data_IF_146519702852
#
_entry.id   IF_146519702852
#
_cell.length_a   1.000
_cell.length_b   1.000
_cell.length_c   1.000
_cell.angle_alpha   90.00
_cell.angle_beta   90.00
_cell.angle_gamma   90.00
#
_symmetry.space_group_name_H-M   'P 1'
#
loop_
_entity.id
_entity.type
_entity.pdbx_description
1 polymer ?
#
# COMPACT_ATOMS: atom_id res chain seq x y z
N UNK A 1 -21.13 -43.32 -22.37
CA UNK A 1 -20.33 -43.37 -21.78
C UNK A 1 -20.15 -42.10 -22.61
N UNK A 2 -20.05 -40.75 -21.93
CA UNK A 2 -20.40 -39.52 -22.41
C UNK A 2 -18.51 -38.93 -22.06
N UNK A 3 -17.76 -38.49 -23.98
CA UNK A 3 -16.75 -37.86 -24.14
C UNK A 3 -15.87 -37.66 -22.95
N UNK A 4 -17.26 -36.68 -22.16
CA UNK A 4 -16.31 -35.41 -21.34
C UNK A 4 -16.11 -36.47 -19.76
N UNK A 5 -16.37 -37.49 -20.00
CA UNK A 5 -16.31 -38.16 -18.81
C UNK A 5 -14.90 -39.28 -18.38
N UNK A 6 -14.42 -39.12 -20.06
CA UNK A 6 -12.90 -39.80 -20.41
C UNK A 6 -12.12 -38.67 -20.41
N UNK A 7 -12.18 -37.29 -20.48
CA UNK A 7 -11.50 -36.37 -20.67
C UNK A 7 -11.10 -36.23 -18.39
N UNK A 8 -12.25 -36.20 -18.24
CA UNK A 8 -12.12 -35.83 -16.55
C UNK A 8 -11.35 -36.61 -15.83
N UNK A 9 -11.52 -37.90 -16.58
CA UNK A 9 -10.45 -39.03 -16.08
C UNK A 9 -9.27 -39.08 -16.13
N UNK A 10 -8.69 -39.29 -17.47
CA UNK A 10 -6.85 -38.37 -17.98
C UNK A 10 -6.75 -37.69 -17.42
N UNK A 11 -7.37 -36.42 -17.39
CA UNK A 11 -7.28 -35.16 -16.41
C UNK A 11 -6.74 -35.82 -14.64
N UNK A 12 -7.59 -36.36 -14.27
CA UNK A 12 -7.34 -36.94 -12.87
C UNK A 12 -6.29 -38.07 -13.14
N UNK A 13 -5.72 -38.53 -13.89
CA UNK A 13 -4.73 -39.65 -13.65
C UNK A 13 -3.38 -38.61 -13.67
N UNK A 14 -3.70 -37.54 -13.79
CA UNK A 14 -2.24 -36.91 -13.89
C UNK A 14 -1.96 -35.45 -13.16
N UNK A 15 -2.19 -36.08 -12.10
CA UNK A 15 -2.45 -35.06 -10.71
C UNK A 15 -1.62 -33.50 -10.83
N UNK A 16 -0.21 -33.94 -11.12
CA UNK A 16 0.82 -32.73 -10.97
C UNK A 16 1.21 -32.13 -11.71
N UNK A 17 1.01 -32.39 -13.14
CA UNK A 17 1.54 -31.60 -14.27
C UNK A 17 -0.20 -30.98 -14.68
N UNK A 18 -1.59 -31.47 -14.38
CA UNK A 18 -2.74 -30.67 -14.48
C UNK A 18 -3.13 -29.29 -13.22
N UNK A 19 -2.80 -29.83 -12.13
CA UNK A 19 -2.85 -29.31 -10.61
C UNK A 19 -1.74 -27.89 -10.94
N UNK A 20 -0.34 -27.64 -10.83
CA UNK A 20 0.62 -26.72 -11.12
C UNK A 20 0.08 -26.06 -12.33
N UNK A 21 -0.30 -26.30 -13.63
CA UNK A 21 -1.00 -25.91 -14.16
C UNK A 21 -2.22 -24.85 -14.12
N UNK A 22 -3.11 -25.01 -14.08
CA UNK A 22 -4.11 -24.56 -13.23
C UNK A 22 -4.08 -23.55 -12.40
N UNK A 23 -3.27 -24.24 -11.17
CA UNK A 23 -2.41 -23.18 -10.09
C UNK A 23 -1.90 -22.06 -10.38
N UNK A 24 -0.92 -22.53 -11.49
CA UNK A 24 0.04 -21.54 -12.18
C UNK A 24 -0.96 -19.60 -12.83
N UNK A 25 -2.10 -20.27 -13.41
CA UNK A 25 -2.59 -19.61 -14.40
C UNK A 25 -3.90 -18.90 -13.41
N UNK A 26 -4.14 -19.84 -12.04
CA UNK A 26 -5.15 -18.90 -10.82
C UNK A 26 -4.31 -17.68 -10.24
N UNK A 27 -3.21 -18.18 -10.06
CA UNK A 27 -2.30 -17.11 -9.23
C UNK A 27 -1.59 -16.16 -10.14
N UNK A 28 -1.70 -16.32 -11.57
CA UNK A 28 -1.20 -15.16 -12.24
C UNK A 28 -2.40 -14.10 -12.54
N UNK A 29 -3.71 -14.66 -12.58
CA UNK A 29 -5.10 -13.91 -12.59
C UNK A 29 -5.12 -13.34 -11.09
N UNK A 30 -4.79 -13.78 -10.33
CA UNK A 30 -5.06 -13.67 -9.01
C UNK A 30 -4.07 -12.59 -8.46
N UNK A 31 -2.62 -12.37 -8.71
CA UNK A 31 -1.64 -11.41 -8.44
C UNK A 31 -1.89 -9.90 -9.75
N UNK A 32 -2.56 -10.02 -10.73
CA UNK A 32 -3.16 -8.86 -11.32
C UNK A 32 -4.14 -7.89 -10.77
N UNK A 33 -5.08 -9.06 -10.21
CA UNK A 33 -6.62 -8.77 -9.79
C UNK A 33 -6.30 -8.17 -8.25
N UNK A 34 -5.30 -8.59 -7.49
CA UNK A 34 -5.01 -8.23 -6.23
C UNK A 34 -4.16 -6.47 -6.20
N UNK A 35 -3.42 -6.37 -7.58
CA UNK A 35 -2.55 -5.30 -8.14
C UNK A 35 -3.64 -3.92 -8.38
N UNK A 36 -4.72 -4.21 -9.26
CA UNK A 36 -5.15 -3.77 -9.56
C UNK A 36 -6.22 -3.46 -8.79
N UNK A 37 -6.65 -3.92 -7.76
CA UNK A 37 -7.57 -3.58 -6.80
C UNK A 37 -7.11 -2.76 -5.50
N UNK A 38 -5.27 -3.01 -5.12
CA UNK A 38 -4.97 -2.34 -4.58
C UNK A 38 -4.27 -1.05 -4.85
N UNK A 39 -4.36 -0.73 -6.13
CA UNK A 39 -3.65 0.30 -6.89
C UNK A 39 -4.16 1.99 -6.41
N UNK A 40 -5.49 1.83 -6.35
CA UNK A 40 -6.81 3.06 -6.27
C UNK A 40 -6.30 3.28 -4.41
N UNK A 41 -6.07 2.32 -3.71
CA UNK A 41 -6.32 2.10 -1.99
C UNK A 41 -4.53 2.79 -2.15
N UNK A 42 -3.39 2.33 -2.38
CA UNK A 42 -2.36 2.74 -2.40
C UNK A 42 -1.74 3.91 -2.16
N UNK A 43 -2.79 4.54 -3.61
CA UNK A 43 -2.56 5.91 -4.25
C UNK A 43 -3.08 7.09 -3.22
N UNK A 44 -4.28 6.15 -2.65
CA UNK A 44 -5.09 7.32 -1.64
C UNK A 44 -4.83 7.55 -0.44
N UNK A 45 -3.90 5.84 0.38
CA UNK A 45 -3.02 6.14 1.27
C UNK A 45 -1.83 7.06 1.65
N UNK A 46 -1.35 6.89 0.12
CA UNK A 46 0.15 7.40 0.23
C UNK A 46 0.22 9.13 0.02
N UNK A 47 -0.70 9.72 -0.88
CA UNK A 47 -1.47 10.92 -1.13
C UNK A 47 -1.75 11.64 1.08
N UNK A 48 -2.67 10.92 1.13
CA UNK A 48 -3.27 10.88 2.63
C UNK A 48 -1.76 11.40 3.03
N UNK A 49 -1.37 10.32 3.35
CA UNK A 49 0.71 10.30 4.03
C UNK A 49 1.43 11.83 4.06
N UNK A 50 1.29 11.59 3.13
CA UNK A 50 1.96 13.07 2.31
C UNK A 50 1.06 14.52 2.42
N UNK A 51 -0.49 14.35 2.49
CA UNK A 51 -1.06 15.76 2.87
C UNK A 51 -0.79 15.83 4.18
N UNK A 52 -0.57 15.21 4.86
CA UNK A 52 -0.80 15.03 6.61
C UNK A 52 0.62 15.63 6.83
N UNK A 53 1.75 15.51 5.62
CA UNK A 53 2.84 15.96 6.42
C UNK A 53 3.42 17.36 5.62
N UNK A 54 2.93 17.63 4.30
CA UNK A 54 2.94 18.76 3.44
C UNK A 54 2.73 19.57 4.19
N UNK A 55 1.39 19.87 4.70
CA UNK A 55 0.07 21.26 5.22
C UNK A 55 0.94 21.06 6.58
N UNK A 56 2.13 21.38 6.99
CA UNK A 56 2.51 21.64 8.12
C UNK A 56 3.97 21.48 8.08
N UNK A 57 4.43 22.77 8.38
CA UNK A 57 6.05 23.15 8.73
C UNK A 57 6.56 23.02 10.15
N UNK A 58 7.22 21.77 9.81
CA UNK A 58 7.71 21.22 10.98
C UNK A 58 8.98 22.40 11.96
N UNK A 59 8.79 22.88 12.75
CA UNK A 59 9.81 23.89 13.27
C UNK A 59 10.71 22.43 14.18
N UNK A 60 11.84 22.66 14.00
CA UNK A 60 12.78 21.81 15.13
C UNK A 60 14.00 22.96 15.40
N UNK A 61 14.06 22.55 16.94
CA UNK A 61 15.41 23.63 17.77
C UNK A 61 16.64 23.12 17.03
N UNK A 62 17.28 24.12 17.00
CA UNK A 62 18.45 23.96 16.60
C UNK A 62 19.52 22.74 17.53
N UNK A 63 19.38 22.23 19.11
CA UNK A 63 19.61 21.52 19.72
C UNK A 63 19.12 20.02 19.13
N UNK A 64 18.79 20.12 18.18
CA UNK A 64 18.25 18.97 18.04
C UNK A 64 17.19 17.88 18.66
N UNK A 65 16.47 16.61 18.18
CA UNK A 65 15.60 15.75 18.96
C UNK A 65 16.33 15.70 20.27
N UNK A 66 17.00 15.83 20.83
CA UNK A 66 17.74 15.98 22.45
C UNK A 66 18.16 16.81 22.95
N UNK A 67 17.45 17.68 22.71
CA UNK A 67 17.97 19.02 23.42
C UNK A 67 16.88 20.28 23.56
N UNK A 68 15.75 19.80 24.26
CA UNK A 68 14.77 20.63 25.22
C UNK A 68 13.86 20.95 24.56
N UNK A 69 12.52 21.06 24.89
CA UNK A 69 11.37 21.56 24.51
C UNK A 69 11.50 22.62 23.64
N UNK A 70 10.43 22.90 22.68
CA UNK A 70 10.23 24.59 22.12
C UNK A 70 9.77 25.28 23.41
N UNK A 71 10.41 26.68 23.35
CA UNK A 71 10.07 27.47 24.17
C UNK A 71 8.78 28.25 23.82
N UNK A 72 7.55 28.13 24.51
CA UNK A 72 6.08 28.95 24.07
C UNK A 72 6.25 30.64 23.68
N UNK A 73 7.55 30.86 24.27
CA UNK A 73 7.67 32.11 23.39
C UNK A 73 7.91 31.72 21.57
N UNK A 74 8.51 31.16 21.71
CA UNK A 74 8.87 30.92 20.30
C UNK A 74 7.61 30.79 19.45
N UNK A 75 6.53 29.62 19.60
CA UNK A 75 5.33 29.14 19.18
C UNK A 75 4.58 31.21 19.31
N UNK A 76 4.89 32.03 20.02
CA UNK A 76 3.80 32.79 19.56
C UNK A 76 4.49 34.00 18.51
N UNK A 77 5.86 33.80 18.59
CA UNK A 77 6.42 34.40 17.62
C UNK A 77 6.07 34.10 16.13
N UNK A 78 6.01 32.44 16.00
CA UNK A 78 5.69 32.02 14.30
C UNK A 78 4.16 32.36 14.15
N UNK A 79 3.49 31.95 15.20
CA UNK A 79 2.14 32.37 14.98
C UNK A 79 2.25 34.16 14.29
N UNK A 80 2.58 34.93 14.36
CA UNK A 80 2.52 36.21 14.13
C UNK A 80 3.16 36.06 12.45
N UNK A 81 3.90 35.01 11.73
CA UNK A 81 4.28 35.35 10.38
C UNK A 81 2.84 35.03 10.05
N UNK A 82 2.91 36.07 8.60
CA UNK A 82 1.77 36.22 7.57
C UNK A 82 2.06 34.81 6.70
N UNK A 83 0.58 33.97 6.79
CA UNK A 83 0.96 32.63 6.11
C UNK A 83 0.75 31.07 6.87
N UNK A 84 0.86 31.42 8.51
CA UNK A 84 0.90 30.53 9.52
C UNK A 84 0.15 30.47 10.71
N UNK A 85 -1.22 30.01 10.43
CA UNK A 85 -2.39 29.64 11.25
C UNK A 85 -2.69 28.61 11.94
#
# INVERSE_FOLDING_TARGET
>A
MNNFDLILKNVTHRKMRTGLTVFGIALGIFAIMVMGGMSEYFDRHANRGLDLMSDKIYIVPESGFFGGGLVDSMVSKVRRIPGVY
#
